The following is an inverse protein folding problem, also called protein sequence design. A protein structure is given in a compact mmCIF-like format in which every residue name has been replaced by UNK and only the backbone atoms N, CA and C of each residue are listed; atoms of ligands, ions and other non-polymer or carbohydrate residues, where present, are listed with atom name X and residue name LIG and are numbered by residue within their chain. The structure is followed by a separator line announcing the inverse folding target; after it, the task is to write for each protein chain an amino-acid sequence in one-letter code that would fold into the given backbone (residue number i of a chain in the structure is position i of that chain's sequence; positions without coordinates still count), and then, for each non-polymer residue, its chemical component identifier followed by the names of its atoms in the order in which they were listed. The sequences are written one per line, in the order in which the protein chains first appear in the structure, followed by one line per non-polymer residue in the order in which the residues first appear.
data_IF_758984976228
#
_entry.id   IF_758984976228
#
_cell.length_a   1.000
_cell.length_b   1.000
_cell.length_c   1.000
_cell.angle_alpha   90.00
_cell.angle_beta   90.00
_cell.angle_gamma   90.00
#
_symmetry.space_group_name_H-M   'P 1'
#
loop_
_entity.id
_entity.type
_entity.pdbx_description
1 polymer ?
#
# COMPACT_ATOMS: atom_id res chain seq x y z
N UNK A 1 6.31 -19.35 -43.05
CA UNK A 1 6.63 -18.32 -42.90
C UNK A 1 7.77 -18.00 -42.19
N UNK A 2 9.10 -17.35 -42.38
CA UNK A 2 10.20 -17.47 -41.98
C UNK A 2 10.33 -16.20 -40.82
N UNK A 3 10.95 -16.47 -39.69
CA UNK A 3 10.81 -15.55 -38.86
C UNK A 3 10.96 -13.84 -39.10
N UNK A 4 12.00 -13.53 -40.30
CA UNK A 4 12.24 -12.34 -40.79
C UNK A 4 10.63 -11.94 -41.20
N UNK A 5 10.14 -12.64 -41.90
CA UNK A 5 8.67 -12.03 -42.45
C UNK A 5 7.98 -11.73 -41.59
N UNK A 6 7.55 -12.31 -40.65
CA UNK A 6 6.89 -12.27 -39.40
C UNK A 6 7.23 -11.26 -38.72
N UNK A 7 8.31 -10.57 -38.45
CA UNK A 7 8.50 -9.31 -37.88
C UNK A 7 8.67 -7.97 -38.81
N UNK A 8 8.88 -8.48 -39.92
CA UNK A 8 8.42 -7.22 -41.05
C UNK A 8 7.01 -6.39 -41.29
N UNK A 9 6.05 -8.03 -41.12
CA UNK A 9 4.74 -7.67 -41.12
C UNK A 9 4.20 -7.50 -39.75
N UNK A 10 4.46 -7.45 -38.93
CA UNK A 10 4.43 -6.81 -37.29
C UNK A 10 4.86 -5.49 -37.67
N UNK A 11 5.92 -4.99 -37.76
CA UNK A 11 6.35 -3.91 -38.21
C UNK A 11 5.55 -2.88 -39.17
N UNK A 12 5.27 -3.41 -40.04
CA UNK A 12 3.86 -2.62 -41.46
C UNK A 12 2.53 -2.51 -40.70
N UNK A 13 2.32 -3.29 -39.50
CA UNK A 13 0.89 -3.37 -39.19
C UNK A 13 0.77 -2.30 -37.86
N UNK A 14 2.33 -2.21 -37.03
CA UNK A 14 2.18 -1.29 -35.89
C UNK A 14 2.08 0.04 -36.62
N UNK A 15 3.22 0.47 -37.58
CA UNK A 15 3.01 1.18 -38.09
C UNK A 15 1.90 2.24 -38.84
N UNK A 16 0.88 1.26 -39.19
CA UNK A 16 -0.54 1.44 -39.92
C UNK A 16 -1.39 2.03 -39.04
N UNK A 17 -1.32 1.06 -37.98
CA UNK A 17 -2.12 1.53 -36.01
C UNK A 17 -1.38 2.71 -35.72
N UNK A 18 -0.67 3.76 -35.62
CA UNK A 18 -0.22 3.99 -35.14
C UNK A 18 -0.43 5.46 -36.17
N UNK A 19 -0.03 5.48 -37.79
CA UNK A 19 -0.70 5.94 -38.38
C UNK A 19 -2.55 6.81 -38.32
N UNK A 20 -3.05 5.43 -38.59
CA UNK A 20 -4.69 6.14 -37.98
C UNK A 20 -5.05 6.35 -36.68
N UNK A 21 -3.99 6.13 -35.36
CA UNK A 21 -4.52 6.65 -34.05
C UNK A 21 -4.09 8.23 -34.43
N UNK A 22 -2.81 8.43 -35.10
CA UNK A 22 -2.63 9.80 -34.81
C UNK A 22 -3.17 10.34 -35.44
N UNK A 23 -3.90 10.17 -36.78
CA UNK A 23 -4.94 10.94 -37.93
C UNK A 23 -6.13 11.07 -37.33
N UNK A 24 -7.05 10.29 -36.40
CA UNK A 24 -7.94 9.94 -35.75
C UNK A 24 -7.81 10.52 -34.54
N UNK A 25 -6.81 11.42 -33.84
CA UNK A 25 -6.90 11.94 -32.82
C UNK A 25 -6.62 13.29 -33.15
N UNK A 26 -5.65 13.73 -34.04
CA UNK A 26 -6.24 15.35 -34.90
C UNK A 26 -7.18 15.43 -35.35
N UNK A 27 -8.19 14.96 -35.49
CA UNK A 27 -9.31 15.12 -36.54
C UNK A 27 -10.96 15.24 -35.03
N UNK A 28 -10.75 14.76 -33.90
CA UNK A 28 -11.15 14.43 -32.89
C UNK A 28 -10.87 15.59 -31.61
N UNK A 29 -9.72 16.41 -30.98
CA UNK A 29 -9.15 16.79 -30.53
C UNK A 29 -8.56 18.46 -31.32
N UNK A 30 -9.93 19.06 -31.14
CA UNK A 30 -9.79 20.37 -31.10
C UNK A 30 -8.62 21.27 -30.41
N UNK A 31 -7.93 22.32 -31.49
CA UNK A 31 -6.24 23.19 -31.31
C UNK A 31 -6.43 23.68 -29.54
N UNK A 32 -7.66 24.16 -29.51
CA UNK A 32 -8.21 25.15 -28.24
C UNK A 32 -7.98 24.01 -26.80
N UNK A 33 -8.24 22.30 -27.24
CA UNK A 33 -8.28 21.44 -26.06
C UNK A 33 -6.26 21.72 -26.16
N UNK A 34 -5.57 21.77 -26.70
CA UNK A 34 -4.42 21.42 -26.91
C UNK A 34 -3.91 22.62 -26.07
N UNK A 35 -4.46 24.00 -26.26
CA UNK A 35 -3.98 25.24 -25.50
C UNK A 35 -4.17 25.31 -24.05
N UNK A 36 -5.72 24.67 -23.84
CA UNK A 36 -5.49 24.79 -21.94
C UNK A 36 -5.00 23.62 -21.42
N UNK A 37 -4.50 22.67 -22.09
CA UNK A 37 -3.52 21.64 -21.52
C UNK A 37 -1.87 22.17 -20.90
N UNK A 38 -1.62 23.39 -21.83
CA UNK A 38 -0.52 23.79 -21.79
C UNK A 38 -0.77 25.25 -20.61
N UNK A 39 -1.53 25.87 -20.83
CA UNK A 39 -2.33 27.32 -19.86
C UNK A 39 -2.74 26.58 -18.13
N UNK A 40 -2.26 25.24 -18.61
CA UNK A 40 -2.46 24.96 -16.56
C UNK A 40 -1.21 24.48 -16.14
N UNK A 41 0.19 24.88 -16.71
CA UNK A 41 0.85 25.14 -15.69
C UNK A 41 1.04 26.36 -14.76
N UNK A 42 0.80 26.47 -13.11
CA UNK A 42 1.06 27.98 -13.21
C UNK A 42 2.10 28.61 -13.48
N UNK A 43 1.84 29.40 -13.57
CA UNK A 43 3.06 30.98 -13.61
C UNK A 43 3.74 31.33 -12.32
N UNK A 44 4.60 30.89 -12.00
CA UNK A 44 5.84 31.36 -10.87
C UNK A 44 5.89 33.34 -11.20
N UNK A 45 4.76 34.21 -10.47
CA UNK A 45 5.09 35.23 -10.94
C UNK A 45 6.01 35.96 -9.69
N UNK A 46 7.47 35.55 -9.55
CA UNK A 46 8.02 36.70 -8.88
C UNK A 46 8.06 38.13 -8.93
N UNK A 47 7.56 38.72 -7.95
CA UNK A 47 7.48 40.33 -7.41
C UNK A 47 8.62 40.42 -6.41
N UNK A 48 9.73 40.54 -6.25
CA UNK A 48 10.75 41.33 -5.42
C UNK A 48 10.57 42.65 -4.49
N UNK A 49 10.28 42.38 -3.17
CA UNK A 49 10.64 43.42 -2.10
C UNK A 49 11.25 42.98 -1.65
N UNK A 50 12.59 43.89 -1.03
CA UNK A 50 13.55 43.67 0.09
C UNK A 50 12.97 43.59 1.36
N UNK A 51 13.15 43.01 2.39
CA UNK A 51 13.11 43.23 4.11
C UNK A 51 13.58 42.09 5.03
N UNK A 52 14.71 42.54 5.29
CA UNK A 52 15.72 42.20 6.79
C UNK A 52 14.94 40.80 7.15
N UNK A 53 16.03 39.42 7.94
CA UNK A 53 16.21 39.21 9.19
C UNK A 53 15.18 37.99 9.20
N UNK A 54 15.66 36.97 9.15
CA UNK A 54 16.44 36.24 10.54
C UNK A 54 16.28 34.51 10.36
N UNK A 55 17.49 34.56 10.70
CA UNK A 55 18.45 32.53 10.58
C UNK A 55 17.28 31.84 10.79
N UNK A 56 16.88 30.72 10.02
CA UNK A 56 16.94 29.38 10.36
C UNK A 56 17.58 28.43 9.71
N UNK A 57 18.16 27.66 10.18
CA UNK A 57 18.89 26.54 9.24
C UNK A 57 17.96 26.08 8.20
N UNK A 58 18.77 25.91 6.85
CA UNK A 58 17.64 25.43 5.94
C UNK A 58 16.84 23.51 6.13
N UNK A 59 15.84 23.68 6.00
CA UNK A 59 15.82 22.33 5.73
C UNK A 59 15.28 22.45 4.19
N UNK A 60 16.14 21.76 3.09
CA UNK A 60 15.85 20.89 1.90
C UNK A 60 14.89 20.89 1.65
N UNK A 61 13.87 21.59 0.86
CA UNK A 61 12.81 21.07 0.46
C UNK A 61 13.33 19.63 -0.77
N UNK A 62 13.38 19.02 -0.51
CA UNK A 62 13.67 17.78 -1.08
C UNK A 62 11.91 17.34 -1.64
N UNK A 63 12.09 18.16 -3.08
CA UNK A 63 10.47 17.61 -3.98
C UNK A 63 10.44 15.97 -3.41
N UNK A 64 9.08 16.07 -2.71
CA UNK A 64 8.61 14.66 -2.33
C UNK A 64 8.51 14.12 -4.00
N UNK A 65 9.38 13.56 -4.52
CA UNK A 65 9.29 11.92 -5.36
C UNK A 65 7.76 11.67 -5.14
N UNK A 66 7.06 11.46 -6.58
CA UNK A 66 6.07 10.97 -6.28
C UNK A 66 5.50 9.53 -5.73
N UNK A 67 5.56 9.97 -4.63
CA UNK A 67 5.81 8.61 -4.26
C UNK A 67 4.68 7.36 -4.92
N UNK A 68 5.36 6.38 -4.83
CA UNK A 68 4.59 5.30 -5.74
C UNK A 68 3.53 4.72 -4.79
N UNK A 69 3.18 5.22 -3.40
CA UNK A 69 2.54 3.96 -2.80
C UNK A 69 2.00 3.13 -2.53
N UNK A 70 3.17 2.45 -3.01
CA UNK A 70 3.86 0.88 -3.04
C UNK A 70 3.22 0.19 -4.03
N UNK A 71 2.89 0.98 -5.25
CA UNK A 71 2.19 0.22 -6.37
C UNK A 71 3.16 -0.48 -7.10
N UNK A 72 4.65 0.16 -7.25
CA UNK A 72 5.97 -0.07 -8.54
C UNK A 72 6.48 -1.42 -7.66
N UNK A 73 6.95 -2.01 -8.93
CA UNK A 73 7.87 -2.70 -8.90
C UNK A 73 9.14 -2.52 -8.79
N UNK A 74 9.71 -1.09 -8.45
CA UNK A 74 10.87 -0.55 -8.54
C UNK A 74 10.75 1.24 -8.20
N UNK A 75 11.78 1.40 -7.24
CA UNK A 75 11.33 3.08 -6.83
C UNK A 75 12.92 3.16 -6.59
N UNK A 76 13.19 4.44 -6.48
CA UNK A 76 14.67 5.05 -6.28
C UNK A 76 15.65 4.34 -6.29
N UNK A 77 15.87 3.44 -7.43
CA UNK A 77 16.64 2.06 -8.24
C UNK A 77 16.47 1.27 -7.33
N UNK A 78 15.96 0.68 -6.18
CA UNK A 78 15.64 -0.46 -6.01
C UNK A 78 14.06 -0.94 -7.19
N UNK A 79 14.74 -2.83 -7.22
CA UNK A 79 13.28 -3.10 -7.53
C UNK A 79 13.39 -4.89 -7.35
N UNK A 80 11.99 -5.37 -7.28
CA UNK A 80 11.58 -6.48 -7.02
C UNK A 80 11.57 -7.40 -8.08
N UNK A 81 12.63 -8.40 -8.11
CA UNK A 81 13.06 -9.28 -9.11
C UNK A 81 12.82 -10.90 -8.74
N UNK A 82 13.14 -11.68 -9.65
CA UNK A 82 12.66 -13.11 -9.29
C UNK A 82 11.41 -13.52 -8.95
N UNK A 83 10.48 -12.69 -8.44
CA UNK A 83 8.90 -13.26 -7.84
C UNK A 83 8.61 -14.49 -8.71
N UNK A 84 8.72 -15.50 -7.25
CA UNK A 84 8.19 -16.61 -7.91
C UNK A 84 7.48 -17.24 -6.82
N UNK A 85 5.93 -17.76 -7.52
CA UNK A 85 5.23 -18.28 -6.48
C UNK A 85 4.41 -19.26 -6.59
N UNK A 86 3.73 -20.48 -5.80
CA UNK A 86 2.70 -21.89 -6.67
C UNK A 86 1.64 -20.66 -7.74
N UNK A 87 1.78 -20.97 -9.30
CA UNK A 87 0.62 -20.48 -9.75
C UNK A 87 -0.60 -21.12 -9.59
N UNK A 88 -0.82 -22.30 -8.80
CA UNK A 88 -2.43 -23.18 -8.80
C UNK A 88 -2.98 -22.52 -7.43
N UNK A 89 -4.39 -22.57 -7.25
CA UNK A 89 -4.90 -22.70 -5.39
C UNK A 89 -4.56 -24.20 -5.45
N UNK A 90 -4.60 -23.99 -3.86
CA UNK A 90 -4.20 -25.05 -3.16
C UNK A 90 -2.38 -26.24 -3.61
N UNK A 91 -2.05 -25.36 -4.06
CA UNK A 91 -0.25 -25.75 -4.71
C UNK A 91 0.56 -25.88 -3.70
N UNK A 92 1.53 -26.32 -2.85
CA UNK A 92 2.29 -25.80 -1.98
C UNK A 92 3.33 -25.84 -2.36
N UNK A 93 3.90 -24.88 -2.55
CA UNK A 93 5.75 -24.84 -3.02
C UNK A 93 6.16 -23.64 -2.22
N UNK A 94 6.98 -22.68 -2.76
CA UNK A 94 7.55 -21.32 -1.81
C UNK A 94 7.29 -20.48 -2.57
N UNK A 95 7.25 -19.11 -2.06
CA UNK A 95 7.06 -18.01 -2.47
C UNK A 95 8.48 -17.38 -2.14
N UNK A 96 9.28 -16.91 -3.33
CA UNK A 96 10.24 -15.85 -3.36
C UNK A 96 10.24 -14.87 -3.99
N UNK A 97 11.27 -14.02 -3.70
CA UNK A 97 11.75 -12.60 -4.77
C UNK A 97 12.92 -12.48 -4.17
N UNK A 98 13.43 -11.30 -4.91
CA UNK A 98 14.91 -10.30 -4.49
C UNK A 98 15.01 -9.21 -4.74
N UNK A 99 15.14 -8.05 -3.78
CA UNK A 99 15.41 -6.79 -3.95
C UNK A 99 16.45 -6.59 -4.66
N UNK A 100 16.87 -5.82 -5.96
CA UNK A 100 17.83 -5.72 -6.20
C UNK A 100 18.13 -4.13 -6.25
N UNK A 101 19.32 -3.00 -5.84
CA UNK A 101 19.46 -2.12 -5.16
C UNK A 101 20.11 -1.33 -6.37
N UNK A 102 20.39 0.34 -6.36
CA UNK A 102 20.53 0.80 -7.45
C UNK A 102 21.76 0.26 -8.70
N UNK A 103 22.92 -0.59 -7.68
CA UNK A 103 23.78 -0.51 -8.86
C UNK A 103 23.76 -2.25 -9.18
N UNK A 104 22.27 -2.68 -9.12
CA UNK A 104 21.81 -3.72 -10.02
C UNK A 104 22.70 -5.36 -9.30
N UNK A 105 22.85 -5.16 -8.27
CA UNK A 105 23.11 -6.11 -7.12
C UNK A 105 21.75 -6.66 -6.23
N UNK A 106 22.10 -7.89 -5.96
CA UNK A 106 20.79 -8.06 -4.75
C UNK A 106 21.41 -7.80 -3.65
N UNK A 107 20.57 -6.39 -2.91
CA UNK A 107 20.43 -6.05 -1.50
C UNK A 107 20.60 -7.58 -0.52
N UNK A 108 21.53 -7.54 0.66
CA UNK A 108 21.86 -8.24 1.42
C UNK A 108 22.12 -7.19 2.72
N UNK A 109 21.75 -6.73 2.98
CA UNK A 109 21.70 -5.98 4.32
C UNK A 109 20.57 -4.52 4.11
N UNK A 110 19.75 -5.08 5.04
CA UNK A 110 18.77 -4.30 5.44
C UNK A 110 18.74 -4.12 7.22
N UNK A 111 17.97 -2.82 7.41
CA UNK A 111 17.78 -2.34 9.00
C UNK A 111 16.52 -3.28 9.17
N UNK A 112 16.47 -3.59 10.51
CA UNK A 112 15.28 -3.95 11.49
C UNK A 112 14.19 -2.72 11.25
N UNK A 113 12.79 -3.22 10.94
CA UNK A 113 12.01 -2.12 11.09
C UNK A 113 10.79 -3.37 11.69
N UNK A 114 10.01 -3.27 12.90
CA UNK A 114 8.98 -4.16 13.72
C UNK A 114 9.88 -5.15 13.87
N UNK A 115 10.66 -5.11 14.16
CA UNK A 115 11.50 -6.61 14.36
C UNK A 115 12.32 -7.37 13.19
N UNK A 116 11.70 -6.97 12.14
CA UNK A 116 11.78 -7.92 10.81
C UNK A 116 12.58 -7.64 9.49
N UNK A 117 13.90 -7.78 9.22
CA UNK A 117 14.25 -6.96 7.94
C UNK A 117 12.96 -7.30 6.77
N UNK A 118 11.82 -7.90 6.96
CA UNK A 118 11.20 -7.17 5.26
C UNK A 118 9.49 -7.87 5.87
N UNK A 119 8.73 -7.01 5.86
CA UNK A 119 7.39 -7.34 5.92
C UNK A 119 7.05 -7.88 4.70
N UNK A 120 6.29 -9.06 4.00
CA UNK A 120 5.71 -9.42 2.55
C UNK A 120 4.40 -9.69 3.16
N UNK A 121 3.47 -8.28 2.48
CA UNK A 121 1.74 -8.40 2.39
C UNK A 121 1.08 -9.16 1.00
N UNK A 122 0.79 -10.27 1.14
CA UNK A 122 -0.33 -10.28 -0.29
C UNK A 122 -1.40 -10.46 0.15
N UNK A 123 -2.37 -10.21 -0.97
CA UNK A 123 -3.78 -9.55 -0.77
C UNK A 123 -4.33 -9.83 -2.34
N UNK A 124 -5.53 -10.52 -2.74
CA UNK A 124 -6.19 -10.39 -3.28
C UNK A 124 -6.57 -9.18 -4.02
N UNK A 125 -7.22 -9.03 -5.24
CA UNK A 125 -7.37 -7.88 -6.03
C UNK A 125 -8.53 -7.26 -5.83
N UNK A 126 -9.41 -8.13 -5.20
CA UNK A 126 -10.58 -7.78 -4.12
C UNK A 126 -10.73 -7.27 -2.74
N UNK A 127 -9.13 -7.68 -2.16
CA UNK A 127 -9.49 -7.09 -0.65
C UNK A 127 -9.28 -8.45 0.29
N UNK A 128 -9.79 -9.53 -0.80
CA UNK A 128 -9.75 -10.88 0.24
C UNK A 128 -8.10 -11.54 0.36
N UNK A 129 -8.34 -12.57 1.10
CA UNK A 129 -7.11 -13.22 1.41
C UNK A 129 -5.88 -13.02 1.68
N UNK A 130 -5.73 -11.85 2.81
CA UNK A 130 -4.39 -10.89 3.14
C UNK A 130 -3.95 -11.64 4.08
N UNK A 131 -2.63 -11.69 4.08
CA UNK A 131 -1.66 -12.12 4.67
C UNK A 131 -0.48 -11.25 4.97
N UNK A 132 0.14 -11.37 5.85
CA UNK A 132 1.18 -10.42 6.52
C UNK A 132 1.96 -11.71 7.04
N UNK A 133 3.56 -11.55 6.47
CA UNK A 133 4.38 -12.75 6.63
C UNK A 133 5.69 -11.96 6.54
N UNK A 134 6.96 -12.91 7.14
CA UNK A 134 8.10 -12.37 7.72
C UNK A 134 8.92 -13.46 6.96
N UNK A 135 9.06 -13.24 5.24
CA UNK A 135 10.14 -14.46 4.98
C UNK A 135 11.51 -14.26 5.24
N UNK A 136 12.05 -15.52 5.55
CA UNK A 136 13.93 -15.97 5.32
C UNK A 136 15.05 -15.45 4.23
N UNK A 137 15.91 -14.42 4.67
CA UNK A 137 16.50 -14.01 3.30
C UNK A 137 18.07 -15.02 3.49
N UNK A 138 18.39 -15.11 2.23
CA UNK A 138 19.61 -16.43 2.36
C UNK A 138 20.73 -15.52 2.24
N UNK A 139 22.38 -16.09 1.93
CA UNK A 139 23.30 -15.33 1.95
C UNK A 139 23.64 -14.45 0.66
N UNK A 140 22.88 -14.97 -0.26
CA UNK A 140 22.86 -14.37 -1.88
C UNK A 140 21.58 -13.55 -1.63
N UNK A 141 21.11 -12.75 -0.32
CA UNK A 141 20.11 -11.98 -0.97
C UNK A 141 18.11 -12.53 -1.59
N UNK A 142 18.24 -13.58 -1.41
CA UNK A 142 16.83 -13.84 -1.63
C UNK A 142 15.98 -14.39 -0.79
N UNK A 143 14.97 -13.66 -0.58
CA UNK A 143 13.94 -14.37 0.37
C UNK A 143 13.22 -15.41 -0.17
N UNK A 144 12.27 -15.57 0.65
CA UNK A 144 11.99 -17.10 0.70
C UNK A 144 10.71 -17.51 2.33
N UNK A 145 9.44 -18.09 1.11
CA UNK A 145 8.45 -19.00 2.56
C UNK A 145 8.02 -19.77 2.04
N UNK A 146 7.71 -20.61 2.58
CA UNK A 146 6.52 -22.03 2.25
C UNK A 146 5.29 -21.24 1.72
N UNK A 147 4.93 -21.38 1.19
CA UNK A 147 3.26 -21.19 0.45
C UNK A 147 2.36 -21.85 -0.36
N UNK A 148 1.19 -21.39 -0.05
CA UNK A 148 0.17 -22.37 -0.63
C UNK A 148 -1.04 -21.33 -0.68
N UNK A 149 -1.80 -20.93 -1.92
CA UNK A 149 -2.45 -19.86 -2.14
C UNK A 149 -3.61 -20.66 -1.74
N UNK A 150 -4.89 -20.24 -0.79
CA UNK A 150 -6.28 -20.67 -0.33
C UNK A 150 -6.97 -20.97 -1.72
N UNK A 151 -7.19 -19.51 -2.66
CA UNK A 151 -8.16 -19.60 -3.54
C UNK A 151 -7.55 -18.87 -5.15
N UNK A 152 -7.98 -18.83 -5.94
CA UNK A 152 -7.34 -18.30 -6.98
C UNK A 152 -7.63 -17.41 -7.31
N UNK A 153 -6.94 -16.05 -7.94
CA UNK A 153 -6.93 -14.85 -8.32
C UNK A 153 -5.85 -13.98 -8.67
N UNK A 154 -5.57 -13.09 -8.41
CA UNK A 154 -4.97 -12.03 -8.60
C UNK A 154 -4.33 -11.69 -7.58
N UNK A 155 -3.45 -11.67 -7.31
CA UNK A 155 -2.53 -10.99 -6.00
C UNK A 155 -1.63 -10.04 -6.01
N UNK A 156 -1.71 -9.21 -5.23
CA UNK A 156 -0.55 -8.40 -5.13
C UNK A 156 0.57 -8.48 -4.42
N UNK A 157 1.50 -8.50 -4.29
CA UNK A 157 2.58 -9.03 -3.17
C UNK A 157 3.59 -7.81 -2.82
N UNK A 158 3.41 -7.35 -1.72
CA UNK A 158 4.32 -5.80 -1.44
C UNK A 158 5.59 -6.48 -0.55
N UNK A 159 6.48 -5.79 -0.51
CA UNK A 159 7.77 -5.81 0.31
C UNK A 159 7.98 -4.89 1.10
N UNK A 160 7.58 -4.66 2.10
CA UNK A 160 8.05 -3.36 3.25
C UNK A 160 9.53 -3.84 3.64
N UNK A 161 10.46 -2.82 3.75
CA UNK A 161 11.69 -2.96 4.04
C UNK A 161 12.82 -1.65 3.99
N UNK A 162 13.89 -1.61 4.92
CA UNK A 162 14.70 -0.75 5.14
C UNK A 162 16.27 -1.14 4.72
N UNK A 163 16.34 -0.63 3.24
CA UNK A 163 17.50 -0.83 2.86
C UNK A 163 18.97 0.03 3.96
N UNK A 164 19.65 -0.67 4.42
CA UNK A 164 20.42 -0.19 4.86
C UNK A 164 21.59 1.27 4.20
N UNK A 165 21.81 1.06 3.38
CA UNK A 165 22.19 2.11 2.47
C UNK A 165 21.35 3.48 2.47
N UNK A 166 19.59 3.30 2.32
CA UNK A 166 19.15 4.31 2.04
C UNK A 166 18.99 5.43 3.44
N UNK A 167 18.33 3.97 4.54
CA UNK A 167 18.03 4.67 5.79
C UNK A 167 16.91 4.98 6.10
N UNK A 168 16.11 4.87 4.59
CA UNK A 168 14.50 4.70 4.87
C UNK A 168 13.69 3.84 3.85
N UNK A 169 12.54 3.49 4.80
CA UNK A 169 11.75 2.42 4.02
C UNK A 169 11.31 2.81 3.12
N UNK A 170 10.79 1.22 2.32
CA UNK A 170 10.48 1.44 0.92
C UNK A 170 9.55 0.03 0.88
N UNK A 171 8.62 0.55 0.34
CA UNK A 171 7.12 -0.76 -0.18
C UNK A 171 7.32 -0.78 -2.01
N UNK A 172 7.42 -2.27 -2.30
CA UNK A 172 7.50 -2.17 -3.66
C UNK A 172 6.59 -3.35 -3.84
N UNK A 173 5.60 -3.25 -4.92
CA UNK A 173 4.79 -4.73 -5.19
C UNK A 173 4.81 -5.42 -6.41
N UNK A 174 4.54 -6.42 -6.53
CA UNK A 174 3.73 -6.69 -7.89
C UNK A 174 2.93 -7.77 -7.89
N UNK A 175 1.92 -7.97 -8.90
CA UNK A 175 1.18 -8.76 -9.18
C UNK A 175 1.60 -10.43 -9.72
N UNK A 176 0.85 -11.28 -8.95
CA UNK A 176 0.73 -12.78 -9.26
C UNK A 176 -0.53 -13.28 -9.34
N UNK A 177 -0.20 -14.22 -10.71
CA UNK A 177 -1.35 -14.69 -10.80
C UNK A 177 -1.74 -16.09 -10.59
N UNK A 178 -2.68 -16.44 -9.95
CA UNK A 178 -3.09 -17.96 -9.09
C UNK A 178 -4.24 -18.53 -9.93
N UNK A 179 -3.87 -19.51 -10.81
CA UNK A 179 -4.88 -20.27 -11.53
C UNK A 179 -6.16 -21.22 -10.46
N UNK A 180 -7.41 -21.21 -11.39
CA UNK A 180 -8.04 -21.92 -10.45
C UNK A 180 -8.99 -21.18 -10.63
N UNK A 181 -10.47 -21.31 -10.54
CA UNK A 181 -12.06 -20.74 -10.30
C UNK A 181 -12.15 -19.14 -9.49
N UNK A 182 -12.57 -18.45 -9.97
CA UNK A 182 -12.28 -17.04 -9.39
C UNK A 182 -13.61 -16.44 -9.43
N UNK A 183 -13.87 -16.12 -7.99
CA UNK A 183 -15.35 -15.24 -7.89
C UNK A 183 -15.34 -14.18 -6.83
N UNK A 184 -14.97 -13.25 -7.33
CA UNK A 184 -14.32 -12.10 -6.50
C UNK A 184 -15.82 -11.59 -5.45
N UNK A 185 -15.14 -10.74 -4.31
CA UNK A 185 -15.98 -10.89 -3.34
C UNK A 185 -15.65 -8.98 -2.60
N UNK A 186 -15.26 -8.10 -3.68
CA UNK A 186 -15.57 -6.75 -3.37
C UNK A 186 -15.96 -6.22 -1.85
N UNK A 187 -15.00 -5.51 -1.46
CA UNK A 187 -16.13 -4.92 -0.03
C UNK A 187 -17.09 -3.47 -0.64
N UNK A 188 -18.49 -4.03 -0.31
CA UNK A 188 -19.32 -3.10 -1.25
C UNK A 188 -19.77 -1.99 0.15
N UNK A 189 -19.64 -2.11 1.32
CA UNK A 189 -19.91 -0.88 2.35
C UNK A 189 -19.06 -0.92 3.25
N UNK A 190 -19.01 -0.13 4.23
CA UNK A 190 -18.08 -0.04 5.69
C UNK A 190 -18.18 -0.96 6.40
N UNK A 191 -17.43 -1.38 6.86
CA UNK A 191 -17.42 -2.33 8.19
C UNK A 191 -16.50 -1.66 8.94
N UNK A 192 -17.04 -1.01 10.00
CA UNK A 192 -16.60 -0.48 11.31
C UNK A 192 -15.70 -1.45 12.59
N UNK A 193 -16.96 -3.05 12.20
CA UNK A 193 -16.76 -3.47 13.37
C UNK A 193 -16.53 -5.34 12.99
N UNK A 194 -15.79 -6.07 13.50
CA UNK A 194 -15.79 -7.36 12.82
C UNK A 194 -15.13 -8.18 14.10
N UNK A 195 -15.21 -9.46 13.63
CA UNK A 195 -15.08 -10.82 14.51
C UNK A 195 -14.56 -11.76 14.17
N UNK A 196 -12.98 -12.06 14.38
CA UNK A 196 -12.50 -12.77 14.49
C UNK A 196 -11.70 -13.93 15.18
N UNK A 197 -12.13 -15.16 15.45
CA UNK A 197 -11.55 -15.92 16.07
C UNK A 197 -11.83 -16.02 17.52
N UNK A 198 -13.22 -15.18 17.70
CA UNK A 198 -14.21 -15.18 19.18
C UNK A 198 -13.38 -13.97 19.16
N UNK A 199 -13.00 -13.23 19.09
CA UNK A 199 -12.39 -11.29 19.25
C UNK A 199 -13.67 -10.61 18.48
N UNK A 200 -14.23 -9.69 19.27
CA UNK A 200 -14.80 -9.11 18.55
C UNK A 200 -14.17 -7.49 18.42
N UNK A 201 -13.77 -6.89 16.82
CA UNK A 201 -13.08 -6.11 16.91
C UNK A 201 -13.36 -4.88 16.20
N UNK A 202 -13.60 -3.29 17.00
CA UNK A 202 -14.45 -2.15 15.95
C UNK A 202 -12.95 -0.88 15.94
N UNK A 203 -13.19 -0.48 14.52
CA UNK A 203 -12.21 0.99 14.52
C UNK A 203 -13.66 1.98 15.20
N UNK A 204 -12.67 3.00 15.32
CA UNK A 204 -13.51 4.30 16.02
C UNK A 204 -12.27 5.26 15.77
N UNK A 205 -13.17 6.51 14.50
CA UNK A 205 -12.30 7.65 13.80
C UNK A 205 -12.76 7.26 12.41
N UNK A 206 -12.70 8.20 11.94
CA UNK A 206 -12.97 9.08 10.20
C UNK A 206 -12.26 9.64 9.67
N UNK A 207 -11.42 8.84 8.53
CA UNK A 207 -10.61 9.04 7.65
C UNK A 207 -10.78 9.98 7.01
N UNK A 208 -10.34 11.54 7.01
CA UNK A 208 -9.95 12.55 6.30
C UNK A 208 -9.01 11.94 4.93
N UNK A 209 -9.74 12.61 3.63
CA UNK A 209 -8.25 12.85 2.58
C UNK A 209 -7.40 13.95 2.72
N UNK A 210 -6.36 13.04 2.90
CA UNK A 210 -5.39 14.58 2.60
C UNK A 210 -4.55 14.56 3.85
N UNK A 211 -5.08 14.28 5.09
CA UNK A 211 -5.17 14.67 6.41
C UNK A 211 -4.72 13.57 7.09
N UNK A 212 -4.07 13.24 8.27
CA UNK A 212 -3.58 12.92 9.50
C UNK A 212 -4.99 12.54 10.20
N UNK A 213 -5.24 11.19 10.12
CA UNK A 213 -6.40 11.22 11.02
C UNK A 213 -6.07 9.93 12.19
N UNK A 214 -6.46 10.20 13.38
CA UNK A 214 -6.53 8.92 14.36
C UNK A 214 -7.73 7.41 14.16
N UNK A 215 -7.19 6.78 13.99
CA UNK A 215 -8.35 5.53 14.29
C UNK A 215 -7.41 4.78 15.35
N UNK A 216 -8.82 4.44 16.11
CA UNK A 216 -8.51 3.36 17.59
C UNK A 216 -9.27 1.96 17.36
N UNK A 217 -8.70 1.13 17.71
CA UNK A 217 -9.17 -0.40 17.68
C UNK A 217 -9.43 -0.56 19.19
N UNK A 218 -10.24 -1.22 18.85
CA UNK A 218 -10.72 -1.32 19.95
C UNK A 218 -11.17 -3.07 20.20
N UNK A 219 -10.31 -4.08 21.09
CA UNK A 219 -10.96 -5.71 21.01
C UNK A 219 -11.44 -5.63 22.22
N UNK A 220 -12.06 -6.87 22.02
CA UNK A 220 -13.11 -7.27 23.28
C UNK A 220 -13.12 -8.45 22.95
N UNK A 221 -13.43 -9.81 24.03
CA UNK A 221 -13.54 -11.34 23.98
C UNK A 221 -14.47 -11.76 24.97
N UNK A 222 -15.75 -11.95 24.61
CA UNK A 222 -17.26 -12.27 25.73
C UNK A 222 -17.38 -11.05 25.74
N UNK A 223 -17.74 -9.88 25.14
CA UNK A 223 -17.87 -8.29 25.91
C UNK A 223 -16.76 -7.99 26.61
N UNK A 224 -16.22 -8.77 27.16
CA UNK A 224 -14.99 -7.45 28.15
C UNK A 224 -13.63 -7.20 27.13
N UNK A 225 -13.40 -6.35 27.79
CA UNK A 225 -12.15 -5.57 26.92
C UNK A 225 -10.95 -6.33 26.95
N UNK A 226 -9.74 -6.89 26.26
CA UNK A 226 -8.94 -7.68 26.19
C UNK A 226 -7.82 -6.79 26.66
N UNK A 227 -7.18 -6.56 27.72
CA UNK A 227 -5.80 -6.05 28.53
C UNK A 227 -4.52 -6.97 28.48
N UNK A 228 -4.66 -7.83 27.60
CA UNK A 228 -3.69 -8.88 27.73
C UNK A 228 -3.23 -8.58 26.03
N UNK A 229 -3.07 -7.91 25.27
CA UNK A 229 -2.80 -7.46 24.05
C UNK A 229 -1.20 -8.29 24.43
N UNK A 230 -0.56 -8.86 23.81
CA UNK A 230 0.65 -9.57 23.86
C UNK A 230 1.72 -8.58 22.39
N UNK A 231 2.84 -7.89 22.89
CA UNK A 231 3.96 -7.51 21.67
C UNK A 231 4.22 -8.24 20.72
N UNK A 232 3.75 -7.91 19.61
CA UNK A 232 3.76 -8.91 18.15
C UNK A 232 4.76 -7.84 17.62
N UNK A 233 5.79 -8.22 17.15
CA UNK A 233 6.97 -6.99 16.17
C UNK A 233 6.99 -6.00 16.58
N UNK A 234 7.31 -5.44 18.04
CA UNK A 234 7.79 -4.61 18.39
C UNK A 234 6.47 -3.65 18.83
N UNK A 235 5.12 -4.09 18.48
CA UNK A 235 4.01 -3.05 19.24
C UNK A 235 2.84 -3.95 19.50
N UNK A 236 1.79 -3.50 20.29
CA UNK A 236 0.58 -4.00 20.60
C UNK A 236 -0.53 -4.60 19.41
N UNK A 237 -0.38 -3.94 17.96
CA UNK A 237 -0.61 -4.70 17.08
C UNK A 237 -0.20 -3.92 15.88
N UNK A 238 -0.30 -4.52 14.75
CA UNK A 238 0.05 -3.82 12.99
C UNK A 238 -1.02 -3.68 12.42
N UNK A 239 -0.99 -2.18 11.82
CA UNK A 239 -2.36 -1.75 10.85
C UNK A 239 -1.47 -1.59 9.17
N UNK A 240 -2.29 -2.50 8.35
CA UNK A 240 -1.95 -2.50 7.20
C UNK A 240 -3.36 -1.70 6.58
N UNK A 241 -3.27 -1.10 5.86
CA UNK A 241 -4.47 -0.22 4.77
C UNK A 241 -4.27 -0.05 3.74
N UNK A 242 -5.02 -0.38 2.64
CA UNK A 242 -4.61 -0.15 1.64
C UNK A 242 -6.38 0.21 0.69
N UNK A 243 -5.95 1.25 -0.09
CA UNK A 243 -7.09 1.64 -1.60
C UNK A 243 -7.32 0.61 -1.74
N UNK A 244 -9.23 0.50 -1.96
CA UNK A 244 -9.93 -0.20 -2.51
C UNK A 244 -9.44 0.14 -4.18
N UNK A 245 -9.88 -1.25 -4.95
CA UNK A 245 -9.30 -1.21 -6.36
C UNK A 245 -7.84 -1.25 -7.35
N UNK A 246 -6.80 -0.39 -6.95
CA UNK A 246 -5.44 0.14 -7.05
C UNK A 246 -4.52 -0.90 -5.80
N UNK A 247 -5.09 -1.70 -4.30
CA UNK A 247 -4.09 -1.53 -4.15
C UNK A 247 -2.89 -0.53 -2.96
N UNK A 248 -3.45 0.88 -3.21
CA UNK A 248 -2.16 1.71 -3.00
C UNK A 248 -2.18 1.52 -1.39
N UNK A 249 -0.41 1.52 -0.82
CA UNK A 249 -0.44 1.30 0.48
C UNK A 249 -0.84 2.63 1.06
N UNK A 250 -1.42 2.77 2.36
CA UNK A 250 -1.41 4.02 2.97
C UNK A 250 -0.32 3.85 4.49
N UNK A 251 0.17 5.26 4.63
CA UNK A 251 1.03 5.47 5.73
C UNK A 251 0.34 5.11 6.83
N UNK A 252 0.77 4.77 7.57
CA UNK A 252 0.47 3.98 9.11
C UNK A 252 1.35 3.79 9.98
N UNK A 253 1.63 4.62 11.29
CA UNK A 253 2.21 4.34 12.16
C UNK A 253 1.48 4.18 13.51
N UNK A 254 1.56 3.22 14.55
CA UNK A 254 1.12 3.03 15.65
C UNK A 254 1.68 4.17 16.67
N UNK A 255 0.66 4.89 17.46
CA UNK A 255 0.62 5.78 18.19
C UNK A 255 1.32 5.22 19.94
N UNK A 256 2.03 5.70 19.94
CA UNK A 256 2.91 5.49 21.61
C UNK A 256 4.09 5.13 21.80
N UNK A 257 4.94 4.76 22.54
CA UNK A 257 6.18 3.94 22.84
C UNK A 257 6.35 2.45 22.50
N UNK A 258 7.03 1.70 21.67
CA UNK A 258 7.43 0.18 21.75
C UNK A 258 6.95 -0.28 23.04
N UNK A 259 6.48 -1.49 23.19
CA UNK A 259 5.94 -2.04 24.49
C UNK A 259 7.47 -3.03 24.70
N UNK A 260 7.81 -3.57 26.04
CA UNK A 260 8.62 -4.50 26.54
C UNK A 260 8.14 -5.82 25.94
N UNK A 261 8.60 -6.58 25.74
CA UNK A 261 8.43 -8.12 25.27
C UNK A 261 7.67 -8.74 26.69
N UNK A 262 7.98 -8.17 27.75
CA UNK A 262 6.93 -8.90 28.99
C UNK A 262 5.67 -7.75 29.45
N UNK A 263 5.61 -7.23 28.39
CA UNK A 263 4.36 -5.36 28.60
C UNK A 263 3.11 -6.02 28.21
N UNK A 264 1.46 -5.66 28.68
CA UNK A 264 0.28 -5.90 28.26
C UNK A 264 -0.03 -5.04 27.50
N UNK A 265 -0.60 -5.05 26.69
CA UNK A 265 -1.53 -3.13 25.98
C UNK A 265 -2.66 -3.94 26.43
N UNK A 266 -3.60 -2.21 25.71
CA UNK A 266 -4.75 -2.39 25.16
C UNK A 266 -5.82 -2.14 26.39
N UNK A 267 -6.98 -1.79 26.12
CA UNK A 267 -7.64 -2.44 25.32
C UNK A 267 -7.90 -1.96 23.89
N UNK A 268 -7.10 -0.61 24.03
CA UNK A 268 -7.94 0.16 22.82
C UNK A 268 -5.56 -0.07 22.25
N UNK A 269 -6.16 -0.17 20.69
CA UNK A 269 -4.73 0.35 20.01
C UNK A 269 -4.50 1.41 19.17
N UNK A 270 -3.97 2.20 19.17
CA UNK A 270 -4.14 3.69 18.73
C UNK A 270 -3.09 3.98 17.44
N UNK A 271 -3.85 4.44 16.17
CA UNK A 271 -2.93 4.41 14.92
C UNK A 271 -3.10 5.82 14.07
N UNK A 272 -2.18 6.52 13.69
CA UNK A 272 -2.12 7.46 13.24
C UNK A 272 -2.32 7.28 11.42
N UNK A 273 -2.91 7.44 10.19
CA UNK A 273 -3.05 6.69 9.16
C UNK A 273 -3.58 8.21 8.66
N UNK A 274 -2.85 8.50 7.18
CA UNK A 274 -3.47 9.27 6.39
C UNK A 274 -3.58 8.82 5.32
N UNK A 275 -4.97 9.12 4.42
CA UNK A 275 -5.75 8.48 3.61
C UNK A 275 -5.76 9.69 2.06
N UNK A 276 -4.26 9.16 1.30
CA UNK A 276 -3.72 10.42 0.27
C UNK A 276 -4.80 10.87 -0.93
N UNK A 277 -6.21 10.42 -0.86
CA UNK A 277 -7.28 10.36 -1.38
C UNK A 277 -8.35 10.23 -1.02
N UNK A 278 -9.76 10.72 -1.21
CA UNK A 278 -11.08 10.40 -1.14
C UNK A 278 -10.89 8.83 -1.53
N UNK A 279 -12.04 7.89 -0.80
CA UNK A 279 -12.18 6.81 -1.28
C UNK A 279 -12.55 5.52 0.17
N UNK A 280 -12.31 4.56 -0.63
CA UNK A 280 -12.41 3.41 0.08
C UNK A 280 -11.67 2.59 0.70
N UNK A 281 -10.67 2.25 1.98
CA UNK A 281 -9.86 1.66 2.16
C UNK A 281 -10.45 0.54 3.09
N UNK A 282 -9.36 -0.62 3.10
CA UNK A 282 -8.85 -1.83 3.25
C UNK A 282 -8.19 -1.98 4.48
N UNK A 283 -8.78 -2.22 5.54
CA UNK A 283 -7.62 -2.09 6.87
C UNK A 283 -7.61 -3.52 7.39
N UNK A 284 -6.40 -3.83 7.87
CA UNK A 284 -6.07 -5.58 8.30
C UNK A 284 -5.40 -5.33 9.69
N UNK A 285 -5.59 -5.34 10.80
CA UNK A 285 -5.01 -4.97 11.53
C UNK A 285 -4.56 -6.77 12.21
N UNK A 286 -3.58 -6.74 12.56
CA UNK A 286 -2.97 -7.55 13.31
C UNK A 286 -2.82 -7.70 14.59
N UNK A 287 -3.26 -8.54 15.85
CA UNK A 287 -3.11 -8.20 16.86
C UNK A 287 -2.55 -9.92 18.02
N UNK A 288 -1.72 -9.83 18.57
CA UNK A 288 -1.73 -10.69 19.49
C UNK A 288 -2.45 -11.12 20.78
N UNK A 289 -2.34 -11.93 21.33
CA UNK A 289 -3.04 -12.56 22.15
C UNK A 289 -3.13 -14.27 22.48
N UNK A 290 -2.65 -14.83 23.64
CA UNK A 290 -2.79 -16.10 24.02
C UNK A 290 -1.34 -16.35 23.50
N UNK A 291 -0.55 -16.48 22.54
CA UNK A 291 1.01 -16.45 21.93
C UNK A 291 0.11 -16.51 20.65
N UNK A 292 -1.21 -16.18 20.13
CA UNK A 292 -1.60 -16.36 18.90
C UNK A 292 -1.83 -14.89 17.99
N UNK A 293 -1.40 -14.90 16.77
CA UNK A 293 -1.86 -13.65 16.13
C UNK A 293 -2.94 -13.72 15.56
N UNK A 294 -4.32 -12.52 15.19
CA UNK A 294 -5.28 -12.48 14.97
C UNK A 294 -5.18 -11.61 14.03
N UNK A 295 -6.03 -11.75 12.56
CA UNK A 295 -5.68 -10.40 11.71
C UNK A 295 -7.43 -9.89 11.33
N UNK A 296 -7.92 -9.05 11.75
CA UNK A 296 -9.01 -8.36 11.72
C UNK A 296 -9.20 -7.59 10.68
N UNK A 297 -10.20 -8.03 9.51
CA UNK A 297 -10.54 -7.10 8.55
C UNK A 297 -11.90 -5.92 8.45
N UNK A 298 -11.22 -4.85 8.50
CA UNK A 298 -12.15 -3.39 8.42
C UNK A 298 -12.56 -2.41 6.93
N UNK A 299 -13.56 -1.74 6.76
CA UNK A 299 -13.64 -1.01 5.23
C UNK A 299 -13.89 0.59 6.12
N UNK A 300 -13.14 1.04 5.64
CA UNK A 300 -13.25 3.26 5.69
C UNK A 300 -13.51 3.53 4.99
N UNK A 301 -14.38 4.59 4.85
CA UNK A 301 -14.40 5.27 3.49
C UNK A 301 -13.55 6.85 4.01
N UNK A 302 -13.11 7.25 3.29
CA UNK A 302 -12.46 8.73 3.74
C UNK A 302 -12.89 9.20 2.69
N UNK A 303 -13.34 10.73 3.19
CA UNK A 303 -14.18 11.77 2.49
C UNK A 303 -13.31 12.97 2.87
N UNK A 304 -13.68 14.09 1.59
CA UNK A 304 -13.13 15.33 1.71
C UNK A 304 -14.05 16.06 2.81
N UNK A 305 -13.67 16.77 3.47
CA UNK A 305 -14.36 17.50 4.61
C UNK A 305 -15.09 18.85 4.25
N UNK A 306 -15.00 19.32 3.45
CA UNK A 306 -15.62 20.03 2.62
C UNK A 306 -17.00 20.08 2.33
N UNK A 307 -17.48 18.51 2.40
CA UNK A 307 -18.98 18.37 2.36
C UNK A 307 -19.85 18.10 2.93
N UNK A 308 -19.18 18.57 4.26
CA UNK A 308 -20.38 18.35 5.64
C UNK A 308 -20.81 19.27 6.33
N UNK A 309 -20.32 20.82 5.71
CA UNK A 309 -21.02 22.49 6.65
C UNK A 309 -21.88 22.83 6.20
N UNK A 310 -22.23 22.35 4.99
CA UNK A 310 -23.82 23.09 4.22
C UNK A 310 -25.02 22.20 4.48
N UNK A 311 -25.48 21.55 5.19
CA UNK A 311 -26.16 20.99 5.28
C UNK A 311 -27.16 21.66 6.71
N UNK A 312 -27.48 22.36 7.27
CA UNK A 312 -27.95 23.25 8.17
C UNK A 312 -28.82 24.61 8.25
N UNK A 313 -29.59 24.56 7.74
CA UNK A 313 -31.15 25.07 8.13
C UNK A 313 -31.24 26.65 7.64
N UNK A 314 -31.50 27.42 7.21
CA UNK A 314 -31.81 28.41 7.46
C UNK A 314 -33.21 28.86 6.52
N UNK A 315 -34.67 28.69 7.10
CA UNK A 315 -36.22 28.96 6.67
C UNK A 315 -36.22 29.77 8.22
N UNK A 316 -36.22 30.49 7.98
CA UNK A 316 -37.43 31.64 8.73
C UNK A 316 -37.45 32.87 8.35
#
# INVERSE_FOLDING_TARGET
MNAPTRLGLYGLILVAVFAVAGVTANAVIDEDTVQNWVDEEPEDHHRAEEGDNMNSAGHDDHEAGISTLGLASADDGYELTEVAAPSEAGAEDELSLVVTGPDGSPVTDFDLDHEQEMHLIAVRADGQHFRHVHPERDDAGRWSIPWEWDEAGTYRVFADFVPAAAGEGLTLSTSVQVAGDYDPTPASEPVTETTVDGFDVAVEGDLAAGEASELRMNITRDGEPVTELEPYLGAFGHLVALRDGDLAYLHVHPHGAAPEAEETGGPEIVFEATAPTEGRYLLYLDFQVDGQVHTASMVLDAADRDHDEDGNDHDH
#
